data_IF_086194145437
#
_entry.id   IF_086194145437
#
_cell.length_a   1.000
_cell.length_b   1.000
_cell.length_c   1.000
_cell.angle_alpha   90.00
_cell.angle_beta   90.00
_cell.angle_gamma   90.00
#
_symmetry.space_group_name_H-M   'P 1'
#
loop_
_entity.id
_entity.type
_entity.pdbx_description
1 polymer ?
#
# COMPACT_ATOMS: atom_id res chain seq x y z
N UNK A 1 0.92 -12.04 -4.14
CA UNK A 1 0.51 -12.95 -3.87
C UNK A 1 -0.33 -14.16 -4.40
N UNK A 2 -0.60 -13.63 -5.72
CA UNK A 2 -1.30 -14.87 -6.29
C UNK A 2 -0.69 -16.18 -7.03
N UNK A 3 0.15 -16.14 -7.29
CA UNK A 3 0.96 -16.96 -7.53
C UNK A 3 1.05 -18.13 -6.29
N UNK A 4 1.42 -17.72 -5.11
CA UNK A 4 1.67 -18.81 -4.35
C UNK A 4 0.39 -19.47 -3.71
N UNK A 5 -0.73 -18.51 -3.67
CA UNK A 5 -2.25 -19.24 -3.44
C UNK A 5 -2.49 -19.81 -4.52
N UNK A 6 -1.92 -19.91 -5.48
CA UNK A 6 -2.62 -20.74 -6.43
C UNK A 6 -1.86 -21.86 -6.21
N UNK A 7 -0.62 -21.95 -6.27
CA UNK A 7 0.55 -23.11 -5.80
C UNK A 7 -0.18 -24.13 -4.62
N UNK A 8 -0.12 -23.28 -3.80
CA UNK A 8 -1.24 -23.74 -2.57
C UNK A 8 -2.23 -24.64 -2.88
N UNK A 9 -2.90 -24.26 -3.59
CA UNK A 9 -4.48 -25.03 -4.10
C UNK A 9 -4.21 -26.61 -4.79
N UNK A 10 -3.21 -25.98 -5.84
CA UNK A 10 -2.64 -27.19 -6.49
C UNK A 10 -1.51 -28.27 -6.11
N UNK A 11 -1.05 -28.23 -4.77
CA UNK A 11 -0.29 -29.00 -4.55
C UNK A 11 -1.22 -30.01 -3.37
N UNK A 12 -1.14 -31.28 -3.67
CA UNK A 12 -1.19 -32.49 -3.02
C UNK A 12 -0.83 -32.78 -1.82
N UNK A 13 0.55 -32.55 -1.96
CA UNK A 13 1.21 -32.60 -0.50
C UNK A 13 1.24 -31.47 0.98
N UNK A 14 1.17 -32.30 1.97
CA UNK A 14 0.94 -31.47 3.14
C UNK A 14 2.07 -30.42 3.31
N UNK A 15 3.27 -30.96 3.44
CA UNK A 15 4.49 -30.30 3.52
C UNK A 15 4.43 -29.56 2.64
N UNK A 16 4.31 -29.45 1.76
CA UNK A 16 4.53 -28.39 0.47
C UNK A 16 3.41 -27.08 0.71
N UNK A 17 2.19 -27.76 1.12
CA UNK A 17 1.44 -26.64 1.60
C UNK A 17 1.65 -25.57 2.89
N UNK A 18 1.86 -26.16 3.89
CA UNK A 18 2.44 -25.71 4.50
C UNK A 18 3.35 -24.91 4.75
N UNK A 19 4.49 -24.62 3.71
CA UNK A 19 5.53 -24.39 3.71
C UNK A 19 5.45 -22.84 2.92
N UNK A 20 4.03 -23.35 1.65
CA UNK A 20 3.36 -21.92 0.96
C UNK A 20 2.71 -21.14 1.57
N UNK A 21 1.81 -21.78 2.65
CA UNK A 21 0.98 -21.07 3.76
C UNK A 21 1.78 -19.70 4.61
N UNK A 22 3.30 -20.65 4.88
CA UNK A 22 4.37 -20.26 5.87
C UNK A 22 4.83 -18.32 5.33
N UNK A 23 5.22 -18.82 3.72
CA UNK A 23 5.57 -17.69 2.89
C UNK A 23 5.01 -16.63 2.85
N UNK A 24 3.84 -17.42 2.33
CA UNK A 24 2.49 -16.19 2.15
C UNK A 24 2.33 -15.40 3.97
N UNK A 25 2.39 -15.93 4.64
CA UNK A 25 2.40 -15.40 6.49
C UNK A 25 3.46 -14.56 6.59
N UNK A 26 4.61 -14.96 5.58
CA UNK A 26 5.67 -13.98 6.02
C UNK A 26 5.75 -12.65 5.47
N UNK A 27 5.41 -12.81 4.09
CA UNK A 27 5.39 -11.68 3.07
C UNK A 27 3.94 -10.64 4.05
N UNK A 28 2.86 -11.16 4.22
CA UNK A 28 1.75 -10.22 5.18
C UNK A 28 2.49 -9.54 5.94
N UNK A 29 3.37 -10.27 7.16
CA UNK A 29 4.07 -9.50 8.13
C UNK A 29 4.75 -8.15 7.43
N UNK A 30 5.81 -8.66 6.18
CA UNK A 30 6.79 -8.12 6.04
C UNK A 30 6.03 -6.50 5.99
N UNK A 31 5.07 -6.57 4.77
CA UNK A 31 3.80 -5.58 4.23
C UNK A 31 3.45 -5.04 5.51
N UNK A 32 2.51 -5.61 6.53
CA UNK A 32 2.28 -4.61 7.63
C UNK A 32 3.89 -3.88 8.22
N UNK A 33 4.82 -4.62 8.35
CA UNK A 33 5.87 -3.61 8.95
C UNK A 33 6.43 -2.68 8.58
N UNK A 34 6.14 -2.44 6.98
CA UNK A 34 6.94 -1.60 6.26
C UNK A 34 5.39 -0.46 6.25
N UNK A 35 4.13 -1.02 6.50
CA UNK A 35 2.76 -0.22 6.71
C UNK A 35 3.17 0.78 7.89
N UNK A 36 3.60 0.42 8.92
CA UNK A 36 4.14 0.73 10.20
C UNK A 36 5.02 1.77 10.25
N UNK A 37 5.85 1.20 9.24
CA UNK A 37 6.92 2.47 9.52
C UNK A 37 6.86 3.42 8.49
N UNK A 38 5.60 2.97 7.46
CA UNK A 38 5.61 4.57 6.57
C UNK A 38 4.38 5.60 7.24
N UNK A 39 3.41 5.03 8.34
CA UNK A 39 2.50 5.70 8.99
C UNK A 39 4.13 6.70 10.42
N UNK A 40 4.93 5.66 10.64
CA UNK A 40 5.79 6.38 12.01
C UNK A 40 6.18 7.22 10.97
N UNK A 41 7.21 7.37 9.74
CA UNK A 41 7.44 8.49 8.91
C UNK A 41 6.49 9.73 8.17
N UNK A 42 5.38 9.43 8.60
CA UNK A 42 4.25 10.68 7.85
C UNK A 42 4.32 11.15 9.43
N UNK A 43 3.78 10.45 10.26
CA UNK A 43 3.44 11.45 11.65
C UNK A 43 4.95 11.91 11.93
N UNK A 44 6.17 11.83 12.08
CA UNK A 44 7.94 12.02 12.25
C UNK A 44 7.60 14.09 11.44
N UNK A 45 6.66 14.28 10.52
CA UNK A 45 6.49 15.30 9.61
C UNK A 45 5.55 15.73 9.46
N UNK A 46 4.94 17.07 10.27
CA UNK A 46 3.95 17.75 10.53
C UNK A 46 2.96 18.27 8.79
N UNK A 47 4.17 18.67 8.12
CA UNK A 47 4.13 18.47 6.35
C UNK A 47 3.63 17.81 5.75
N UNK A 48 3.90 16.58 5.84
CA UNK A 48 3.75 15.55 5.46
C UNK A 48 2.46 15.13 5.81
N UNK A 49 2.53 14.63 7.26
CA UNK A 49 1.29 14.62 8.10
C UNK A 49 -0.16 15.25 7.18
N UNK A 50 0.08 16.64 7.29
CA UNK A 50 -0.64 17.20 7.30
C UNK A 50 -1.16 17.31 5.70
N UNK A 51 -0.58 16.86 4.49
CA UNK A 51 -0.81 15.93 3.14
C UNK A 51 -1.15 15.10 3.34
N UNK A 52 -1.05 13.85 4.16
CA UNK A 52 -2.03 12.69 4.21
C UNK A 52 -2.72 13.18 4.46
N UNK A 53 -3.58 13.69 5.61
CA UNK A 53 -4.58 13.83 6.13
C UNK A 53 -5.54 14.65 4.88
N UNK A 54 -5.18 15.19 3.90
CA UNK A 54 -5.95 15.86 3.24
C UNK A 54 -6.01 15.09 2.24
N UNK A 55 -5.22 14.19 1.75
CA UNK A 55 -5.53 13.07 0.81
C UNK A 55 -6.05 11.94 1.10
N UNK A 56 -6.13 11.18 2.55
CA UNK A 56 -7.02 10.11 2.66
C UNK A 56 -8.15 10.75 3.04
N UNK A 57 -8.67 12.52 3.59
CA UNK A 57 -9.81 12.75 3.57
C UNK A 57 -10.82 12.44 1.95
N UNK A 58 -10.20 11.93 1.07
CA UNK A 58 -10.78 12.06 -0.13
C UNK A 58 -11.13 9.94 -0.27
N UNK A 59 -12.39 10.15 -0.06
CA UNK A 59 -12.99 8.33 -0.81
C UNK A 59 -12.23 7.34 -1.39
N UNK A 60 -11.63 6.18 -1.14
CA UNK A 60 -10.74 5.30 -1.87
C UNK A 60 -9.79 5.84 -1.63
N UNK A 61 -9.12 6.71 -1.18
CA UNK A 61 -7.62 7.10 -1.02
C UNK A 61 -7.74 6.34 0.37
N UNK A 62 -5.87 5.30 0.42
CA UNK A 62 -5.57 4.97 1.40
C UNK A 62 -4.17 5.36 2.29
N UNK A 63 -3.53 4.93 3.20
CA UNK A 63 -2.75 5.28 3.93
C UNK A 63 -1.19 5.28 2.62
N UNK A 64 -1.24 4.01 1.69
CA UNK A 64 -0.07 3.80 1.24
C UNK A 64 -0.31 4.45 0.46
N UNK A 65 -1.32 4.66 -0.60
CA UNK A 65 -1.79 5.56 -2.09
C UNK A 65 -1.27 6.90 -1.77
N UNK A 66 -1.63 7.62 -0.49
CA UNK A 66 -1.48 8.96 -0.17
C UNK A 66 -0.17 9.29 -0.03
N UNK A 67 0.82 8.32 0.53
CA UNK A 67 1.86 8.72 1.14
C UNK A 67 2.88 8.31 -0.48
N UNK A 68 2.49 7.53 -1.42
CA UNK A 68 3.04 7.55 -2.93
C UNK A 68 2.70 8.80 -3.26
N UNK A 69 1.37 9.49 -3.58
CA UNK A 69 1.47 10.32 -4.18
C UNK A 69 2.25 11.71 -3.58
N UNK A 70 2.48 11.73 -2.24
CA UNK A 70 2.91 12.36 -1.69
C UNK A 70 4.51 12.49 -1.55
N UNK A 71 4.91 11.52 -1.91
CA UNK A 71 6.20 11.27 -2.51
C UNK A 71 6.53 11.63 -4.14
N UNK A 72 5.95 11.34 -4.92
CA UNK A 72 6.07 11.09 -6.20
C UNK A 72 5.47 12.87 -6.32
N UNK A 73 5.02 13.65 -5.85
CA UNK A 73 4.68 14.69 -6.00
C UNK A 73 5.72 16.09 -5.50
N UNK A 74 6.12 15.34 -4.14
CA UNK A 74 7.63 16.39 -4.00
C UNK A 74 8.80 16.10 -4.75
N UNK A 75 8.51 15.17 -5.49
CA UNK A 75 10.12 15.05 -6.21
C UNK A 75 9.61 15.38 -7.53
N UNK A 76 8.47 15.48 -8.39
CA UNK A 76 8.05 16.71 -9.45
C UNK A 76 8.02 18.44 -9.07
N UNK A 77 8.19 18.57 -7.66
CA UNK A 77 8.85 19.51 -7.90
C UNK A 77 7.43 21.07 -6.76
N UNK A 78 6.36 19.92 -6.29
CA UNK A 78 4.85 20.64 -5.68
C UNK A 78 4.13 20.81 -6.24
N UNK A 79 2.85 19.97 -6.92
CA UNK A 79 1.54 19.88 -7.48
C UNK A 79 0.63 20.21 -6.68
N UNK A 80 0.26 21.53 -7.02
CA UNK A 80 -1.31 21.84 -5.88
C UNK A 80 -2.01 20.92 -6.09
N UNK A 81 -3.43 20.46 -5.71
CA UNK A 81 -4.16 19.43 -5.51
C UNK A 81 -5.11 19.53 -6.45
N UNK A 82 -4.97 20.77 -7.39
CA UNK A 82 -6.09 21.19 -8.69
C UNK A 82 -5.13 20.07 -10.05
N UNK A 83 -4.22 19.63 -9.80
CA UNK A 83 -3.35 18.95 -10.83
C UNK A 83 -4.15 17.53 -10.93
N UNK A 84 -4.47 17.27 -9.89
CA UNK A 84 -4.54 15.80 -9.84
C UNK A 84 -5.89 15.83 -10.26
N UNK A 85 -6.87 15.34 -11.45
CA UNK A 85 -7.79 15.54 -12.24
C UNK A 85 -8.06 13.64 -11.57
N UNK A 86 -8.39 13.16 -10.62
CA UNK A 86 -8.05 11.66 -10.08
C UNK A 86 -9.53 11.67 -10.56
N UNK A 87 -10.07 10.96 -12.37
CA UNK A 87 -11.28 10.20 -12.22
C UNK A 87 -11.60 9.35 -12.02
N UNK A 88 -12.82 8.81 -11.36
CA UNK A 88 -13.08 7.32 -10.94
C UNK A 88 -12.63 6.31 -12.01
N UNK A 89 -11.87 5.40 -11.78
CA UNK A 89 -11.33 4.32 -11.71
C UNK A 89 -12.90 3.66 -11.86
N UNK A 90 -13.82 3.41 -13.01
CA UNK A 90 -14.83 2.24 -13.49
C UNK A 90 -14.03 0.60 -13.59
N UNK A 91 -14.04 0.01 -12.32
CA UNK A 91 -13.49 -1.29 -12.69
C UNK A 91 -14.31 -2.44 -13.30
N UNK A 92 -14.29 -2.64 -14.51
CA UNK A 92 -15.31 -3.94 -14.80
C UNK A 92 -15.22 -5.29 -13.86
#
# INVERSE_FOLDING_TARGET
>A
MKILKQQETQTLDELVTAQIEARISLCQRHCKDLEKLLAELIEEDDGIKRKHEILTSIPGIDLTTAATLISELNELGGANAKQLHLSPVSRP
#
